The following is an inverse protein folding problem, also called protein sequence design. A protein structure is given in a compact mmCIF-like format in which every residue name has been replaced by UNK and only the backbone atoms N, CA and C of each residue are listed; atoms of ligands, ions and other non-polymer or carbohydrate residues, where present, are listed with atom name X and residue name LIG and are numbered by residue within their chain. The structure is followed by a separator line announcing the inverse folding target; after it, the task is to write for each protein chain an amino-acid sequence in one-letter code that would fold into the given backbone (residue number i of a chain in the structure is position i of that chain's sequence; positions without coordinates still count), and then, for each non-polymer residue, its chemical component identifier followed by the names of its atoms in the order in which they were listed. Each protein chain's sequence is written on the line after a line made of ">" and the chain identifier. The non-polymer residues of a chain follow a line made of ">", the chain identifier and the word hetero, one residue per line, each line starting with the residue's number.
data_IF_219083532907
#
_entry.id   IF_219083532907
#
_cell.length_a   1.000
_cell.length_b   1.000
_cell.length_c   1.000
_cell.angle_alpha   90.00
_cell.angle_beta   90.00
_cell.angle_gamma   90.00
#
_symmetry.space_group_name_H-M   'P 1'
#
loop_
_entity.id
_entity.type
_entity.pdbx_description
1 polymer ?
#
# COMPACT_ATOMS: atom_id res chain seq x y z
N UNK A 1 -34.97 -7.94 -2.19
CA UNK A 1 -34.07 -6.62 -2.58
C UNK A 1 -33.04 -7.91 -3.55
N UNK A 2 -32.82 -7.85 -4.78
CA UNK A 2 -31.63 -8.86 -5.48
C UNK A 2 -30.45 -8.60 -5.16
N UNK A 3 -29.80 -9.54 -4.58
CA UNK A 3 -28.23 -9.94 -4.39
C UNK A 3 -26.90 -9.34 -5.32
N UNK A 4 -27.66 -9.24 -6.76
CA UNK A 4 -27.13 -8.67 -8.15
C UNK A 4 -27.10 -7.33 -8.24
N UNK A 5 -27.19 -6.55 -6.98
CA UNK A 5 -27.29 -4.95 -7.26
C UNK A 5 -25.75 -4.40 -6.67
N UNK A 6 -24.87 -5.32 -6.04
CA UNK A 6 -23.78 -5.24 -5.87
C UNK A 6 -22.92 -4.67 -7.36
N UNK A 7 -22.23 -3.73 -7.50
CA UNK A 7 -21.42 -3.87 -8.99
C UNK A 7 -20.07 -4.68 -8.65
N UNK A 8 -20.32 -6.09 -9.38
CA UNK A 8 -19.53 -6.62 -9.63
C UNK A 8 -18.37 -6.21 -10.29
N UNK A 9 -17.12 -5.91 -9.95
CA UNK A 9 -16.23 -5.10 -10.21
C UNK A 9 -15.62 -4.79 -11.93
N UNK A 10 -16.33 -4.15 -12.39
CA UNK A 10 -16.24 -3.98 -13.15
C UNK A 10 -15.54 -2.06 -13.39
N UNK A 11 -14.27 -2.29 -12.73
CA UNK A 11 -13.09 -1.41 -12.39
C UNK A 11 -12.03 -2.27 -11.99
N UNK A 12 -11.54 -2.78 -12.75
CA UNK A 12 -10.06 -2.84 -12.36
C UNK A 12 -9.11 -2.05 -12.73
N UNK A 13 -8.96 -1.13 -11.60
CA UNK A 13 -8.10 -0.26 -11.12
C UNK A 13 -6.87 -1.03 -11.18
N UNK A 14 -5.95 -1.09 -12.54
CA UNK A 14 -4.44 -1.36 -12.99
C UNK A 14 -3.57 -0.30 -12.32
N UNK A 15 -3.06 -0.51 -11.71
CA UNK A 15 -1.77 0.31 -11.50
C UNK A 15 -1.73 1.55 -12.78
N UNK A 16 -2.33 2.89 -12.67
CA UNK A 16 -2.79 4.04 -13.31
C UNK A 16 -1.34 4.16 -13.59
N UNK A 17 0.01 3.71 -14.00
CA UNK A 17 1.12 4.40 -13.96
C UNK A 17 1.56 5.83 -15.09
N UNK A 18 0.31 5.67 -15.45
CA UNK A 18 0.17 7.60 -16.01
C UNK A 18 -0.06 8.37 -15.30
N UNK A 19 -0.27 8.67 -14.31
CA UNK A 19 -0.01 9.36 -12.86
C UNK A 19 0.80 9.25 -12.09
N UNK A 20 1.42 8.22 -12.47
CA UNK A 20 2.49 8.15 -10.97
C UNK A 20 3.21 9.64 -11.01
N UNK A 21 3.94 10.06 -11.83
CA UNK A 21 3.90 11.23 -11.26
C UNK A 21 3.82 12.94 -10.66
N UNK A 22 2.07 12.53 -11.16
CA UNK A 22 1.36 13.49 -10.18
C UNK A 22 1.58 13.01 -8.43
N UNK A 23 2.22 11.69 -8.26
CA UNK A 23 2.05 11.47 -6.75
C UNK A 23 3.69 11.83 -6.22
N UNK A 24 4.24 11.19 -6.76
CA UNK A 24 5.69 11.54 -7.06
C UNK A 24 6.86 12.74 -6.20
N UNK A 25 7.42 12.65 -5.47
CA UNK A 25 7.87 13.75 -4.61
C UNK A 25 7.09 14.58 -3.95
N UNK A 26 5.51 14.00 -3.39
CA UNK A 26 4.95 14.35 -2.66
C UNK A 26 5.20 14.04 -1.20
N UNK A 27 5.33 15.42 -0.28
CA UNK A 27 5.11 14.90 1.68
C UNK A 27 4.29 13.68 1.84
N UNK A 28 4.92 12.87 2.33
CA UNK A 28 3.73 11.95 2.76
C UNK A 28 3.42 12.83 4.12
N UNK A 29 2.05 12.98 4.31
CA UNK A 29 1.19 13.83 5.55
C UNK A 29 0.43 12.90 6.77
N UNK A 30 0.41 11.65 5.89
CA UNK A 30 -0.74 10.59 7.29
C UNK A 30 -0.79 9.10 6.51
N UNK A 31 -0.60 8.41 6.91
CA UNK A 31 -0.96 6.91 6.74
C UNK A 31 -1.90 6.32 7.14
N UNK A 32 -3.23 6.02 6.94
CA UNK A 32 -4.35 5.52 7.82
C UNK A 32 -5.06 4.28 7.24
N UNK A 33 -5.47 3.47 8.12
CA UNK A 33 -6.32 2.15 7.88
C UNK A 33 -7.34 2.49 8.40
N UNK A 34 -8.50 1.53 7.68
CA UNK A 34 -10.04 2.08 8.12
C UNK A 34 -9.95 0.53 8.71
N UNK A 35 -11.18 0.61 9.71
CA UNK A 35 -11.32 -0.29 10.84
C UNK A 35 -12.70 0.12 11.67
N UNK A 36 -13.29 -1.73 11.50
CA UNK A 36 -14.50 -1.94 11.88
C UNK A 36 -14.97 -1.27 13.42
N UNK A 37 -15.67 -0.20 13.89
CA UNK A 37 -15.79 0.39 15.29
C UNK A 37 -15.84 -0.69 15.97
N UNK A 38 -16.71 -2.31 15.84
CA UNK A 38 -17.37 -2.83 16.48
C UNK A 38 -15.66 -3.96 17.15
N UNK A 39 -14.79 -4.34 16.06
CA UNK A 39 -13.59 -5.03 16.21
C UNK A 39 -12.93 -4.67 17.00
N UNK A 40 -12.02 -5.35 18.08
CA UNK A 40 -11.24 -5.10 18.86
C UNK A 40 -9.64 -5.43 18.53
N UNK A 41 -9.69 -5.63 17.36
CA UNK A 41 -8.63 -6.46 16.08
C UNK A 41 -8.69 -5.79 14.72
N UNK A 42 -7.50 -4.43 15.00
CA UNK A 42 -7.54 -3.81 13.39
C UNK A 42 -7.36 -5.02 12.39
N UNK A 43 -8.02 -5.10 11.33
CA UNK A 43 -8.01 -5.90 10.34
C UNK A 43 -8.05 -4.92 9.05
N UNK A 44 -7.17 -4.64 8.71
CA UNK A 44 -7.04 -3.38 7.48
C UNK A 44 -7.64 -4.00 5.97
N UNK A 45 -8.88 -3.94 5.59
CA UNK A 45 -8.52 -4.21 3.79
C UNK A 45 -9.07 -2.69 3.69
N UNK A 46 -8.63 -1.50 3.47
CA UNK A 46 -8.65 -0.70 2.72
C UNK A 46 -7.56 0.24 3.92
N UNK A 47 -6.54 0.97 3.09
CA UNK A 47 -5.18 1.93 3.39
C UNK A 47 -5.07 3.03 2.85
N UNK A 48 -4.52 4.34 3.07
CA UNK A 48 -4.75 5.30 2.20
C UNK A 48 -3.08 6.08 2.59
N UNK A 49 -2.16 6.33 1.76
CA UNK A 49 -1.14 7.09 1.70
C UNK A 49 -1.40 8.53 1.64
N UNK A 50 -1.34 9.27 2.17
CA UNK A 50 -1.89 10.55 2.15
C UNK A 50 -0.54 11.37 1.15
N UNK A 51 -0.55 11.93 0.31
CA UNK A 51 0.18 13.29 0.01
C UNK A 51 -0.21 14.42 0.19
N UNK A 52 -0.35 15.30 0.05
CA UNK A 52 -0.26 16.90 -0.10
C UNK A 52 -1.60 17.26 -0.31
N UNK A 53 -1.67 16.43 -1.87
CA UNK A 53 -3.15 16.90 -2.63
C UNK A 53 -3.82 15.35 -2.63
N UNK A 54 -3.30 14.45 -3.11
CA UNK A 54 -3.56 13.10 -3.65
C UNK A 54 -3.48 11.85 -2.53
N UNK A 55 -4.53 10.91 -2.77
CA UNK A 55 -4.45 9.84 -2.17
C UNK A 55 -3.97 8.88 -2.78
N UNK A 56 -3.19 7.83 -2.26
CA UNK A 56 -3.29 6.56 -2.60
C UNK A 56 -3.78 5.26 -1.72
N UNK A 57 -5.34 5.20 -2.66
CA UNK A 57 -5.99 3.95 -1.60
C UNK A 57 -5.10 2.82 -2.11
N UNK A 58 -5.07 1.59 -0.79
CA UNK A 58 -4.54 0.79 -1.22
C UNK A 58 -5.62 -0.40 -0.60
N UNK A 59 -6.20 -1.26 -0.90
CA UNK A 59 -7.80 -2.23 -1.22
C UNK A 59 -6.95 -3.67 -1.39
N UNK A 60 -8.04 -4.61 -1.02
CA UNK A 60 -7.76 -6.16 -1.16
C UNK A 60 -9.06 -6.02 -1.53
N UNK A 61 -9.03 -7.26 -2.70
CA UNK A 61 -10.22 -7.89 -3.24
C UNK A 61 -10.59 -9.08 -2.14
N UNK A 62 -11.36 -9.27 -1.43
CA UNK A 62 -11.77 -10.38 -0.38
C UNK A 62 -11.86 -11.72 -0.93
N UNK A 63 -12.20 -11.55 -2.10
CA UNK A 63 -12.25 -13.08 -2.81
C UNK A 63 -11.19 -13.49 -3.40
N UNK A 64 -10.05 -12.59 -4.11
CA UNK A 64 -9.22 -12.94 -4.30
C UNK A 64 -7.75 -13.11 -3.66
N UNK A 65 -7.25 -11.95 -3.25
CA UNK A 65 -6.72 -11.56 -2.32
C UNK A 65 -5.94 -10.44 -3.02
N UNK A 66 -6.11 -10.25 -4.13
CA UNK A 66 -5.71 -9.27 -5.11
C UNK A 66 -5.65 -7.54 -4.44
N UNK A 67 -4.45 -6.94 -4.58
CA UNK A 67 -4.52 -5.67 -4.35
C UNK A 67 -4.93 -4.71 -5.29
N UNK A 68 -5.62 -3.37 -4.73
CA UNK A 68 -6.29 -2.93 -5.90
C UNK A 68 -5.35 -1.26 -5.33
N UNK A 69 -5.06 -0.78 -5.82
CA UNK A 69 -4.14 0.23 -5.66
C UNK A 69 -4.50 1.48 -6.82
N UNK A 70 -5.13 2.26 -6.49
CA UNK A 70 -5.84 3.44 -7.09
C UNK A 70 -4.80 5.06 -6.69
N UNK A 71 -4.89 5.59 -7.31
CA UNK A 71 -4.53 7.53 -7.44
C UNK A 71 -5.72 7.99 -7.32
N UNK A 72 -5.88 8.72 -5.87
CA UNK A 72 -7.59 9.54 -5.92
C UNK A 72 -7.29 10.99 -5.59
N UNK A 73 -7.85 12.23 -6.46
CA UNK A 73 -7.91 13.59 -5.83
C UNK A 73 -7.93 14.06 -5.17
N UNK A 74 -8.42 13.14 -3.81
CA UNK A 74 -9.05 13.54 -2.37
C UNK A 74 -7.56 12.65 -1.76
N UNK A 75 -6.78 13.77 -1.25
CA UNK A 75 -6.02 12.95 0.44
C UNK A 75 -6.56 12.10 1.08
N UNK A 76 -7.78 12.45 2.10
CA UNK A 76 -8.24 12.37 2.67
C UNK A 76 -9.21 11.21 2.36
N UNK A 77 -9.12 10.23 2.91
CA UNK A 77 -10.49 9.18 3.03
C UNK A 77 -11.67 9.31 3.40
N UNK A 78 -12.86 9.46 2.40
CA UNK A 78 -14.06 9.58 2.99
C UNK A 78 -15.01 8.78 3.49
N UNK A 79 -15.93 8.50 5.10
CA UNK A 79 -16.88 7.62 5.08
C UNK A 79 -16.23 6.65 6.32
N UNK A 80 -16.32 6.21 7.32
CA UNK A 80 -16.07 5.03 8.23
C UNK A 80 -15.11 5.46 9.11
N UNK A 81 -14.49 4.69 9.95
CA UNK A 81 -14.22 5.04 11.31
C UNK A 81 -12.32 4.89 10.61
N UNK A 82 -11.06 5.58 10.46
CA UNK A 82 -9.77 5.57 10.34
C UNK A 82 -9.16 5.54 11.41
N UNK A 83 -7.98 4.95 11.35
CA UNK A 83 -6.72 4.75 12.57
C UNK A 83 -5.68 5.47 11.91
N UNK A 84 -4.64 6.31 12.96
CA UNK A 84 -3.12 6.38 11.81
C UNK A 84 -2.59 5.15 12.04
N UNK A 85 -1.86 4.79 11.17
CA UNK A 85 -0.88 3.28 10.96
C UNK A 85 0.27 3.49 11.69
N UNK A 86 0.54 3.35 12.70
CA UNK A 86 1.57 3.72 13.94
C UNK A 86 3.02 3.48 13.48
N UNK A 87 2.93 2.35 12.79
CA UNK A 87 4.05 1.00 12.37
C UNK A 87 4.15 1.65 11.49
N UNK A 88 4.16 2.61 10.71
CA UNK A 88 4.64 3.62 9.52
C UNK A 88 5.11 5.69 10.14
N UNK A 89 4.75 5.72 11.17
CA UNK A 89 5.13 7.22 11.27
C UNK A 89 5.78 7.64 11.28
N UNK A 90 7.06 6.90 11.01
CA UNK A 90 8.46 7.50 10.15
C UNK A 90 8.67 7.82 9.19
N UNK A 91 7.61 7.35 8.10
CA UNK A 91 7.06 7.72 6.70
C UNK A 91 6.58 9.30 6.79
N UNK A 92 5.98 9.74 7.51
CA UNK A 92 5.34 11.05 7.50
C UNK A 92 6.40 12.38 7.21
N UNK A 93 6.04 12.96 6.48
CA UNK A 93 6.95 13.83 6.26
C UNK A 93 8.19 13.61 5.08
N UNK A 94 8.48 12.47 4.77
CA UNK A 94 9.12 11.47 3.71
C UNK A 94 8.08 12.11 2.39
N UNK A 95 9.28 12.06 1.10
CA UNK A 95 8.92 12.13 0.24
C UNK A 95 8.23 10.68 -0.68
N UNK A 96 7.08 10.82 -0.81
CA UNK A 96 6.65 9.50 -1.38
C UNK A 96 7.89 9.34 -3.04
N UNK A 97 8.09 8.16 -3.01
CA UNK A 97 8.97 7.90 -4.15
C UNK A 97 8.82 6.72 -4.78
N UNK A 98 9.62 6.62 -5.70
CA UNK A 98 9.11 4.99 -6.89
C UNK A 98 8.68 3.96 -5.79
N UNK A 99 7.75 3.21 -6.94
CA UNK A 99 6.64 2.06 -6.68
C UNK A 99 7.18 0.78 -7.49
N UNK A 100 6.62 0.00 -6.71
CA UNK A 100 6.97 -1.81 -7.34
C UNK A 100 5.63 -2.60 -7.43
N UNK A 101 5.11 -3.47 -8.09
CA UNK A 101 4.18 -4.18 -7.94
C UNK A 101 4.84 -5.90 -8.41
N UNK A 102 4.17 -6.77 -7.44
CA UNK A 102 4.27 -7.90 -8.32
C UNK A 102 3.49 -8.65 -8.62
N UNK A 103 2.97 -9.75 -9.12
CA UNK A 103 2.06 -10.69 -9.56
C UNK A 103 2.47 -11.87 -9.08
N UNK A 104 1.49 -12.62 -8.58
CA UNK A 104 1.91 -13.99 -7.69
C UNK A 104 1.40 -14.84 -8.94
N UNK A 105 2.00 -16.10 -8.79
CA UNK A 105 1.97 -17.84 -9.75
C UNK A 105 0.57 -17.90 -10.37
N UNK A 106 -0.58 -17.24 -9.74
CA UNK A 106 -1.76 -17.35 -10.18
C UNK A 106 -2.34 -16.25 -10.77
N UNK A 107 -1.62 -14.95 -11.18
CA UNK A 107 -2.05 -14.02 -12.16
C UNK A 107 -2.43 -12.94 -11.26
N UNK A 108 -2.54 -12.80 -10.00
CA UNK A 108 -3.37 -11.77 -9.04
C UNK A 108 -1.91 -11.03 -8.81
N UNK A 109 -2.45 -9.41 -8.58
CA UNK A 109 -1.61 -8.83 -7.75
C UNK A 109 -1.51 -8.30 -6.22
N UNK A 110 -1.05 -9.30 -5.91
CA UNK A 110 -0.79 -9.09 -4.02
C UNK A 110 0.20 -7.83 -3.58
N UNK A 111 1.06 -7.74 -4.38
CA UNK A 111 2.01 -6.77 -3.60
C UNK A 111 2.09 -5.73 -4.27
N UNK A 112 2.25 -4.42 -3.45
CA UNK A 112 2.96 -3.46 -3.68
C UNK A 112 3.73 -2.66 -3.17
N UNK A 113 4.99 -2.44 -3.47
CA UNK A 113 5.85 -1.56 -2.65
C UNK A 113 6.17 -0.38 -2.64
N UNK A 114 5.60 0.58 -1.79
CA UNK A 114 6.53 1.83 -1.86
C UNK A 114 8.00 2.29 -1.37
N UNK A 115 8.47 3.27 -1.51
CA UNK A 115 9.78 3.61 -1.64
C UNK A 115 8.97 5.15 -0.62
N UNK A 116 9.81 5.79 0.17
CA UNK A 116 9.97 7.11 0.85
C UNK A 116 11.14 7.91 0.64
N UNK A 117 11.11 9.24 1.03
CA UNK A 117 12.40 9.87 1.39
C UNK A 117 13.12 10.44 -0.28
N UNK A 118 12.29 10.14 -1.60
CA UNK A 118 12.79 10.01 -2.81
C UNK A 118 13.79 9.69 -3.11
N UNK A 119 13.56 8.57 -2.03
CA UNK A 119 15.16 7.39 -2.40
C UNK A 119 14.26 5.89 -3.86
N UNK A 120 15.58 5.51 -4.52
CA UNK A 120 14.61 4.30 -5.23
C UNK A 120 14.44 3.32 -4.75
N UNK A 121 15.04 3.48 -2.52
CA UNK A 121 15.32 1.97 -1.47
C UNK A 121 13.72 1.62 -1.48
N UNK A 122 13.39 0.36 -1.53
CA UNK A 122 12.70 -0.07 -1.21
C UNK A 122 11.88 -0.12 0.18
N UNK A 123 10.38 0.19 0.74
CA UNK A 123 10.55 1.32 1.96
C UNK A 123 9.69 0.27 3.04
N UNK A 124 8.93 -0.02 1.82
CA UNK A 124 7.35 -0.55 2.68
C UNK A 124 6.71 -1.79 1.71
N UNK A 125 6.04 -2.42 2.07
CA UNK A 125 5.53 -3.67 1.21
C UNK A 125 4.32 -3.90 1.85
N UNK A 126 3.21 -3.55 0.87
CA UNK A 126 1.96 -3.66 1.04
C UNK A 126 1.50 -5.29 0.39
N UNK A 127 0.96 -6.27 1.09
CA UNK A 127 0.66 -7.42 0.69
C UNK A 127 -0.99 -7.48 1.14
N UNK A 128 -1.33 -8.31 -0.24
CA UNK A 128 -2.73 -9.11 0.12
C UNK A 128 -3.29 -10.26 0.38
N UNK A 129 -3.31 -10.57 1.40
CA UNK A 129 -3.28 -12.18 2.08
C UNK A 129 -5.11 -12.01 2.84
N UNK A 130 -5.42 -13.25 3.25
CA UNK A 130 -6.72 -13.56 3.76
C UNK A 130 -7.36 -12.79 3.67
N UNK A 131 -7.14 -12.06 2.81
CA UNK A 131 -8.70 -11.05 2.53
C UNK A 131 -8.73 -9.90 3.18
N UNK A 132 -6.86 -9.56 3.89
CA UNK A 132 -6.34 -8.29 4.51
C UNK A 132 -4.92 -7.61 3.55
N UNK A 133 -5.04 -6.68 3.86
CA UNK A 133 -3.56 -6.04 3.39
C UNK A 133 -3.21 -5.74 4.52
N UNK A 134 -1.94 -6.42 4.43
CA UNK A 134 -0.63 -6.80 5.06
C UNK A 134 0.44 -5.34 5.16
N UNK A 135 1.32 -4.88 6.16
CA UNK A 135 2.14 -4.22 6.16
C UNK A 135 3.31 -4.87 6.29
N UNK A 136 4.68 -4.73 5.42
CA UNK A 136 5.70 -5.22 6.04
C UNK A 136 6.48 -3.83 5.87
N UNK A 137 7.84 -3.94 6.77
CA UNK A 137 8.86 -3.20 6.74
C UNK A 137 10.03 -3.36 5.95
N UNK A 138 10.85 -2.44 4.78
CA UNK A 138 11.53 -3.45 3.99
C UNK A 138 13.09 -2.64 4.72
N UNK A 139 13.86 -3.52 5.18
CA UNK A 139 15.58 -2.99 5.62
C UNK A 139 16.44 -4.01 4.47
N UNK A 140 17.47 -2.71 3.93
CA UNK A 140 18.50 -3.03 4.14
C UNK A 140 19.16 -3.77 4.48
N UNK A 141 19.53 -5.39 4.10
CA UNK A 141 20.34 -6.10 4.27
C UNK A 141 22.06 -5.68 4.06
N UNK A 142 22.80 -5.34 4.50
CA UNK A 142 24.05 -5.12 4.28
C UNK A 142 25.03 -6.69 3.81
N UNK A 143 25.05 -6.73 2.32
CA UNK A 143 25.77 -7.89 2.22
C UNK A 143 27.36 -7.99 2.98
N UNK A 144 27.65 -9.17 3.57
CA UNK A 144 28.97 -9.47 4.15
C UNK A 144 29.87 -9.28 3.02
N UNK A 145 31.10 -8.15 3.22
CA UNK A 145 31.91 -8.05 1.75
C UNK A 145 32.87 -9.29 1.64
N UNK A 146 32.25 -9.55 0.46
CA UNK A 146 33.19 -11.26 -0.17
C UNK A 146 34.40 -11.35 0.07
N UNK A 147 35.11 -10.56 1.11
CA UNK A 147 36.59 -10.75 1.79
C UNK A 147 36.38 -11.43 2.93
N UNK A 148 35.04 -12.12 3.70
CA UNK A 148 34.85 -13.00 4.31
C UNK A 148 34.69 -14.23 4.00
N UNK A 149 34.43 -14.63 2.52
CA UNK A 149 33.79 -15.87 2.29
C UNK A 149 35.06 -16.59 1.87
N UNK A 150 36.22 -16.58 1.73
CA UNK A 150 38.05 -17.22 1.32
C UNK A 150 38.58 -17.44 2.83
N UNK A 151 38.06 -17.38 3.67
CA UNK A 151 38.80 -17.61 5.08
C UNK A 151 38.31 -18.50 5.52
N UNK A 152 37.21 -19.54 5.41
CA UNK A 152 36.59 -20.35 6.55
C UNK A 152 37.24 -21.78 5.36
#
# INVERSE_FOLDING_TARGET
>A
MNSDELPRAQGIVRFDFDRYDDLHGQSTCRIKAKIEADDPRPIWWEMVVMGETLGLHITVNRDTDELIVALTNVAEPGGGLWIDVEQLADCIGGKIGWFWSAMNSQGYWDLFILSFEGSVIPSVAFLGMASEVHVMRMALVEQPSATEVIER
#
